data_IF_050979693133
#
_entry.id   IF_050979693133
#
_cell.length_a   1.000
_cell.length_b   1.000
_cell.length_c   1.000
_cell.angle_alpha   90.00
_cell.angle_beta   90.00
_cell.angle_gamma   90.00
#
_symmetry.space_group_name_H-M   'P 1'
#
loop_
_entity.id
_entity.type
_entity.pdbx_description
1 polymer ?
#
# COMPACT_ATOMS: atom_id res chain seq x y z
N UNK A 1 16.16 58.31 16.66
CA UNK A 1 17.44 57.11 16.24
C UNK A 1 16.39 55.90 16.44
N UNK A 2 15.36 55.22 15.46
CA UNK A 2 14.93 53.93 15.79
C UNK A 2 15.92 53.05 15.36
N UNK A 3 16.66 52.03 16.24
CA UNK A 3 17.32 51.15 15.23
C UNK A 3 16.34 49.81 15.38
N UNK A 4 15.28 49.78 14.07
CA UNK A 4 14.48 48.46 13.76
C UNK A 4 15.77 47.60 14.02
N UNK A 5 16.15 46.85 14.92
CA UNK A 5 16.74 45.79 15.25
C UNK A 5 15.69 44.65 14.67
N UNK A 6 15.82 44.53 13.07
CA UNK A 6 15.08 43.15 12.29
C UNK A 6 15.68 42.19 12.42
N UNK A 7 15.87 41.63 13.49
CA UNK A 7 16.64 39.96 13.69
C UNK A 7 15.26 39.38 13.13
N UNK A 8 15.80 38.36 11.90
CA UNK A 8 15.22 37.62 11.50
C UNK A 8 14.18 36.50 11.98
N UNK A 9 13.87 37.37 13.13
CA UNK A 9 12.73 36.00 14.12
C UNK A 9 11.49 35.51 13.06
N UNK A 10 11.10 34.63 12.61
CA UNK A 10 10.34 34.03 11.68
C UNK A 10 8.99 33.96 12.84
N UNK A 11 7.69 34.58 12.93
CA UNK A 11 6.65 34.33 13.52
C UNK A 11 6.43 33.18 13.77
N UNK A 12 6.05 32.46 14.96
CA UNK A 12 5.74 31.01 15.22
C UNK A 12 4.67 30.27 13.87
N UNK A 13 3.57 31.34 13.54
CA UNK A 13 2.80 30.85 12.39
C UNK A 13 3.56 30.28 10.89
N UNK A 14 4.56 31.36 10.98
CA UNK A 14 5.63 31.16 10.16
C UNK A 14 6.35 29.99 9.68
N UNK A 15 6.89 29.83 11.18
CA UNK A 15 8.24 28.09 11.30
C UNK A 15 6.92 27.39 11.20
N UNK A 16 5.82 26.98 11.73
CA UNK A 16 4.81 25.81 11.87
C UNK A 16 4.69 25.36 9.86
N UNK A 17 4.30 26.51 9.63
CA UNK A 17 4.06 26.23 7.84
C UNK A 17 5.34 26.30 7.39
N UNK A 18 6.18 26.65 7.76
CA UNK A 18 7.45 25.79 7.06
C UNK A 18 7.94 24.53 7.34
N UNK A 19 7.87 24.41 8.49
CA UNK A 19 8.07 22.76 8.72
C UNK A 19 6.87 22.08 8.29
N UNK A 20 5.93 22.20 7.77
CA UNK A 20 4.75 21.64 7.09
C UNK A 20 5.13 21.45 5.78
N UNK A 21 5.23 22.40 4.68
CA UNK A 21 6.71 22.12 3.82
C UNK A 21 7.35 21.36 3.72
N UNK A 22 8.33 21.55 4.93
CA UNK A 22 9.33 20.64 4.62
C UNK A 22 9.13 19.38 5.03
N UNK A 23 8.44 19.12 6.06
CA UNK A 23 8.34 17.69 6.19
C UNK A 23 7.61 16.62 4.55
N UNK A 24 7.07 17.36 4.27
CA UNK A 24 6.19 16.88 3.28
C UNK A 24 7.05 16.49 2.04
N UNK A 25 8.29 17.93 1.57
CA UNK A 25 9.42 17.20 0.85
C UNK A 25 9.84 16.43 1.27
N UNK A 26 10.77 16.55 2.49
CA UNK A 26 11.21 15.26 2.87
C UNK A 26 10.86 13.98 3.16
N UNK A 27 9.41 13.87 3.42
CA UNK A 27 8.57 12.46 3.18
C UNK A 27 8.84 11.87 1.44
N UNK A 28 8.47 12.74 0.72
CA UNK A 28 8.42 12.72 -0.37
C UNK A 28 9.65 12.51 -1.09
N UNK A 29 10.58 12.85 -0.55
CA UNK A 29 11.84 12.98 -1.15
C UNK A 29 12.73 11.64 -0.89
N UNK A 30 12.40 11.05 0.33
CA UNK A 30 12.88 10.06 0.23
C UNK A 30 11.91 8.79 0.38
N UNK A 31 10.88 8.79 -0.43
CA UNK A 31 9.85 7.72 -1.07
C UNK A 31 10.44 7.56 -2.38
N UNK A 32 10.64 8.88 -3.18
CA UNK A 32 11.33 8.71 -4.43
C UNK A 32 12.57 7.66 -4.76
N UNK A 33 13.11 8.44 -3.36
CA UNK A 33 14.76 7.93 -3.18
C UNK A 33 15.07 6.39 -3.23
N UNK A 34 13.78 5.54 -2.17
CA UNK A 34 13.47 4.25 -1.90
C UNK A 34 13.39 3.43 -2.82
N UNK A 35 12.50 4.14 -4.21
CA UNK A 35 12.10 3.58 -5.04
C UNK A 35 13.21 3.61 -6.06
N UNK A 36 13.73 4.31 -6.34
CA UNK A 36 15.02 4.61 -7.25
C UNK A 36 15.92 3.47 -6.96
N UNK A 37 16.13 3.52 -5.88
CA UNK A 37 17.42 2.27 -5.40
C UNK A 37 17.16 0.87 -5.49
N UNK A 38 15.95 0.28 -5.52
CA UNK A 38 15.28 -1.08 -6.31
C UNK A 38 15.71 -1.68 -5.22
N UNK A 39 17.12 -2.00 -4.02
CA UNK A 39 17.39 -2.85 -3.47
C UNK A 39 18.37 -1.83 -2.00
N UNK A 40 18.59 -3.68 -1.33
CA UNK A 40 19.18 -3.15 -0.26
C UNK A 40 20.87 -2.72 -0.44
N UNK A 41 21.07 -1.41 0.02
CA UNK A 41 22.70 -1.22 -0.38
C UNK A 41 23.07 -0.89 1.28
N UNK A 42 24.48 -0.47 1.03
CA UNK A 42 25.13 -0.48 2.38
C UNK A 42 24.36 0.92 3.21
N UNK A 43 23.99 1.59 3.10
CA UNK A 43 23.18 2.75 3.76
C UNK A 43 21.51 2.36 3.57
N UNK A 44 20.72 1.46 2.49
CA UNK A 44 19.78 1.77 2.66
C UNK A 44 19.15 0.00 2.52
N UNK A 45 18.62 -0.52 3.53
CA UNK A 45 18.37 -1.76 3.84
C UNK A 45 17.04 -2.30 4.08
N UNK A 46 15.95 -2.21 3.11
CA UNK A 46 14.88 -2.47 2.99
C UNK A 46 14.39 -3.12 1.74
N UNK A 47 12.99 -3.65 1.43
CA UNK A 47 12.35 -4.72 0.52
C UNK A 47 12.20 -4.27 -0.39
N UNK A 48 12.98 -4.93 -1.51
CA UNK A 48 12.85 -4.29 -2.82
C UNK A 48 11.27 -4.05 -3.34
N UNK A 49 10.74 -3.03 -3.66
CA UNK A 49 9.76 -2.46 -4.07
C UNK A 49 8.93 -3.38 -5.41
N UNK A 50 9.91 -3.78 -6.60
CA UNK A 50 9.62 -4.35 -7.61
C UNK A 50 9.13 -5.62 -7.29
N UNK A 51 10.01 -6.64 -6.52
CA UNK A 51 10.11 -7.67 -6.17
C UNK A 51 8.37 -7.68 -5.15
N UNK A 52 8.05 -7.02 -4.42
CA UNK A 52 6.87 -6.66 -3.26
C UNK A 52 5.73 -6.48 -4.36
N UNK A 53 5.71 -5.47 -5.57
CA UNK A 53 4.65 -5.38 -5.88
C UNK A 53 4.26 -6.60 -7.43
N UNK A 54 5.03 -7.59 -7.63
CA UNK A 54 5.18 -8.41 -8.47
C UNK A 54 4.69 -9.86 -7.26
N UNK A 55 4.86 -9.52 -6.49
CA UNK A 55 4.33 -10.54 -5.25
C UNK A 55 2.84 -10.11 -4.92
N UNK A 56 2.22 -9.03 -4.80
CA UNK A 56 1.33 -8.51 -4.51
C UNK A 56 0.25 -8.74 -5.41
N UNK A 57 0.89 -8.76 -7.09
CA UNK A 57 -0.04 -8.91 -8.04
C UNK A 57 -0.08 -10.60 -8.43
N UNK A 58 0.59 -10.90 -8.11
CA UNK A 58 0.66 -12.57 -8.50
C UNK A 58 -0.55 -13.34 -7.23
N UNK A 59 -0.21 -12.61 -5.87
CA UNK A 59 -0.87 -13.33 -5.05
C UNK A 59 -2.56 -12.81 -5.56
N UNK A 60 -3.14 -12.28 -6.42
CA UNK A 60 -3.76 -11.37 -7.07
C UNK A 60 -4.97 -12.50 -8.13
N UNK A 61 -3.78 -13.21 -8.65
CA UNK A 61 -3.92 -14.16 -9.76
C UNK A 61 -3.65 -13.60 -11.01
N UNK A 62 -2.97 -12.25 -11.08
CA UNK A 62 -2.01 -11.83 -11.71
C UNK A 62 -0.63 -12.09 -11.76
N UNK A 63 -0.41 -12.99 -12.61
CA UNK A 63 0.79 -13.86 -12.49
C UNK A 63 1.97 -12.94 -14.12
N UNK A 64 1.36 -11.82 -14.25
CA UNK A 64 2.07 -10.97 -15.46
C UNK A 64 2.92 -9.85 -14.88
N UNK A 65 4.22 -10.13 -15.13
CA UNK A 65 4.99 -9.30 -14.15
C UNK A 65 4.70 -7.60 -14.77
N UNK A 66 4.92 -7.59 -16.10
CA UNK A 66 4.79 -5.97 -16.97
C UNK A 66 3.51 -5.42 -16.24
N UNK A 67 2.26 -5.55 -15.86
CA UNK A 67 1.20 -5.28 -14.90
C UNK A 67 1.40 -4.50 -13.70
N UNK A 68 2.39 -5.44 -12.78
CA UNK A 68 2.81 -4.87 -11.26
C UNK A 68 4.02 -3.94 -11.34
N UNK A 69 4.95 -4.08 -12.50
CA UNK A 69 5.80 -3.05 -13.09
C UNK A 69 5.29 -1.92 -13.64
N UNK A 70 4.00 -1.79 -14.29
CA UNK A 70 3.38 -0.61 -14.44
C UNK A 70 2.70 -0.47 -13.35
N UNK A 71 2.20 -0.60 -12.57
CA UNK A 71 1.22 -0.73 -11.31
C UNK A 71 2.58 0.68 -10.16
N UNK A 72 3.31 0.09 -10.33
CA UNK A 72 4.86 0.39 -9.67
C UNK A 72 4.76 1.91 -9.98
N UNK A 73 5.26 2.35 -11.53
CA UNK A 73 5.74 3.36 -12.27
C UNK A 73 4.45 4.46 -11.83
N UNK A 74 3.19 3.78 -12.43
CA UNK A 74 2.07 4.94 -11.78
C UNK A 74 2.22 5.68 -9.98
N UNK A 75 2.54 4.18 -9.30
CA UNK A 75 2.97 4.45 -8.00
C UNK A 75 3.97 5.55 -7.58
N UNK A 76 5.29 5.35 -8.46
CA UNK A 76 6.70 6.51 -8.11
C UNK A 76 6.54 7.65 -9.22
N UNK A 77 5.64 8.09 -10.08
CA UNK A 77 4.95 8.89 -10.54
C UNK A 77 4.55 9.73 -10.30
N UNK A 78 3.24 9.28 -9.38
CA UNK A 78 2.52 9.61 -8.24
C UNK A 78 3.85 10.70 -7.46
N UNK A 79 4.20 10.11 -6.55
CA UNK A 79 5.11 10.54 -5.55
C UNK A 79 6.17 11.26 -6.07
N UNK A 80 6.29 11.56 -6.82
CA UNK A 80 7.41 12.36 -7.92
C UNK A 80 6.54 13.66 -8.13
N UNK A 81 5.68 13.63 -8.71
CA UNK A 81 4.59 15.12 -9.08
C UNK A 81 4.13 15.47 -7.18
N UNK A 82 4.06 14.87 -6.37
CA UNK A 82 3.62 15.14 -4.79
C UNK A 82 4.74 16.03 -4.08
N UNK A 83 6.19 15.12 -4.45
CA UNK A 83 7.46 16.16 -4.21
C UNK A 83 7.39 17.64 -5.00
N UNK A 84 7.12 17.65 -6.14
CA UNK A 84 7.61 18.74 -7.03
C UNK A 84 6.78 19.63 -6.72
N UNK A 85 5.82 19.23 -6.18
CA UNK A 85 4.44 20.38 -5.42
C UNK A 85 5.23 20.86 -4.58
N UNK A 86 5.51 20.06 -3.20
CA UNK A 86 5.72 20.58 -2.18
C UNK A 86 6.97 20.81 -2.20
N UNK A 87 7.75 20.70 -2.86
CA UNK A 87 9.39 21.73 -2.81
C UNK A 87 9.29 22.87 -3.80
N UNK A 88 8.59 22.56 -4.84
CA UNK A 88 8.22 24.07 -5.25
C UNK A 88 7.49 25.15 -4.36
N UNK A 89 6.55 24.46 -3.27
CA UNK A 89 5.87 25.28 -2.24
C UNK A 89 6.76 26.04 -1.34
N UNK A 90 7.85 24.70 -0.67
CA UNK A 90 8.89 25.23 -0.15
C UNK A 90 9.75 26.77 -0.76
N UNK A 91 10.01 26.34 -1.89
CA UNK A 91 10.66 27.01 -2.92
C UNK A 91 10.00 28.64 -2.55
N UNK A 92 8.86 28.21 -3.11
CA UNK A 92 8.13 29.80 -3.05
C UNK A 92 7.50 30.24 -1.90
N UNK A 93 7.76 29.50 -1.19
CA UNK A 93 7.74 29.92 0.91
C UNK A 93 8.82 30.52 1.03
N UNK A 94 10.11 29.95 0.91
CA UNK A 94 11.40 30.85 1.10
C UNK A 94 11.24 32.09 -0.12
N UNK A 95 11.24 32.27 -0.96
CA UNK A 95 11.02 33.27 -1.82
C UNK A 95 10.13 34.29 -1.39
N UNK A 96 9.21 34.50 -0.07
CA UNK A 96 8.30 35.16 0.13
C UNK A 96 7.17 35.28 -0.76
N UNK A 97 6.68 34.09 -1.94
CA UNK A 97 5.64 34.13 -2.51
C UNK A 97 4.57 33.27 -2.25
N UNK A 98 4.10 34.18 -0.87
CA UNK A 98 2.73 33.28 -0.41
C UNK A 98 1.93 32.65 -1.27
N UNK A 99 1.21 33.83 -2.22
CA UNK A 99 -0.08 32.85 -3.24
C UNK A 99 0.53 31.95 -3.91
N UNK A 100 1.72 32.09 -4.44
CA UNK A 100 2.16 30.95 -5.27
C UNK A 100 2.53 29.37 -4.36
N UNK A 101 3.51 29.96 -2.94
CA UNK A 101 3.46 28.79 -2.03
C UNK A 101 1.76 28.08 -1.61
N UNK A 102 0.53 29.12 -1.32
CA UNK A 102 -0.18 27.94 -1.17
C UNK A 102 -0.73 27.63 -2.16
N UNK A 103 -0.81 27.85 -3.30
CA UNK A 103 -1.53 27.11 -4.50
C UNK A 103 -0.60 25.86 -5.05
N UNK A 104 0.76 25.88 -4.91
CA UNK A 104 1.33 24.87 -4.89
C UNK A 104 1.44 23.77 -3.75
N UNK A 105 1.29 24.12 -2.57
CA UNK A 105 0.91 23.54 -1.82
C UNK A 105 -0.41 22.66 -1.17
N UNK A 106 -1.60 23.51 -1.84
CA UNK A 106 -2.81 22.74 -2.11
C UNK A 106 -2.63 22.08 -3.00
N UNK A 107 -2.25 21.66 -4.39
CA UNK A 107 -1.90 20.93 -5.43
C UNK A 107 -1.07 19.46 -4.79
N UNK A 108 0.02 20.01 -3.86
CA UNK A 108 0.86 19.27 -3.33
C UNK A 108 0.11 18.08 -2.27
N UNK A 109 -0.69 18.28 -1.78
CA UNK A 109 -1.66 18.03 -0.96
C UNK A 109 -2.85 17.16 -1.76
N UNK A 110 -3.38 17.50 -2.87
CA UNK A 110 -4.34 16.63 -3.22
C UNK A 110 -3.44 15.62 -4.13
N UNK A 111 -2.74 15.66 -4.50
CA UNK A 111 -2.15 14.76 -5.35
C UNK A 111 -1.71 13.94 -4.15
N UNK A 112 -1.25 13.86 -2.91
CA UNK A 112 -1.01 13.55 -1.75
C UNK A 112 -1.78 12.40 -1.58
N UNK A 113 -2.84 12.92 -1.29
CA UNK A 113 -4.42 12.41 -1.08
C UNK A 113 -4.99 11.13 -2.04
N UNK A 114 -4.61 11.90 -3.20
CA UNK A 114 -5.03 10.27 -4.45
C UNK A 114 -3.73 9.42 -4.18
N UNK A 115 -2.42 9.59 -4.14
CA UNK A 115 -1.47 8.54 -3.82
C UNK A 115 -1.59 7.97 -3.03
N UNK A 116 -2.08 8.74 -1.34
CA UNK A 116 -2.38 7.48 -0.14
C UNK A 116 -3.48 6.69 -0.55
N UNK A 117 -4.61 7.35 -1.02
CA UNK A 117 -5.80 6.54 -1.63
C UNK A 117 -5.17 5.51 -2.69
N UNK A 118 -4.93 5.27 -3.32
CA UNK A 118 -4.45 4.52 -4.29
C UNK A 118 -3.95 3.48 -3.67
N UNK A 119 -2.79 3.73 -2.73
CA UNK A 119 -1.94 2.63 -2.19
C UNK A 119 -3.11 1.95 -0.86
N UNK A 120 -4.17 2.77 -0.50
CA UNK A 120 -4.74 2.20 0.53
C UNK A 120 -5.58 1.23 -0.46
N UNK A 121 -6.07 1.08 -1.65
CA UNK A 121 -7.03 0.39 -2.12
C UNK A 121 -5.83 -0.88 -2.79
N UNK A 122 -4.81 -0.14 -3.19
CA UNK A 122 -3.47 -1.83 -3.33
C UNK A 122 -3.88 -2.60 -1.67
N UNK A 123 -3.18 -2.35 -0.92
CA UNK A 123 -2.87 -2.59 0.04
C UNK A 123 -4.29 -3.72 0.91
N UNK A 124 -5.27 -2.81 0.50
CA UNK A 124 -6.75 -3.81 0.93
C UNK A 124 -6.82 -4.64 -0.23
N UNK A 125 -6.85 -4.70 -1.45
CA UNK A 125 -7.11 -5.93 -2.44
C UNK A 125 -5.80 -6.92 -2.40
N UNK A 126 -4.09 -6.77 -1.93
CA UNK A 126 -3.38 -7.43 -1.58
C UNK A 126 -3.37 -8.40 0.01
N UNK A 127 -4.31 -7.22 1.01
CA UNK A 127 -4.49 -7.87 2.09
C UNK A 127 -2.77 -7.37 3.56
N UNK A 128 -2.40 -5.98 3.26
CA UNK A 128 -1.86 -6.06 3.69
C UNK A 128 -2.31 -4.72 4.88
N UNK A 129 -2.35 -5.37 5.79
CA UNK A 129 -2.77 -4.77 7.32
C UNK A 129 -1.73 -3.29 7.58
N UNK A 130 -0.42 -3.57 7.86
CA UNK A 130 -0.14 -2.94 8.18
C UNK A 130 0.45 -1.58 7.35
N UNK A 131 0.89 -1.72 6.13
CA UNK A 131 0.96 -0.66 5.24
C UNK A 131 -0.80 -0.10 5.11
N UNK A 132 -1.32 -0.16 4.70
CA UNK A 132 -2.93 0.03 5.16
C UNK A 132 -3.06 0.64 6.34
N UNK A 133 -2.60 0.88 7.39
CA UNK A 133 -2.61 1.77 8.40
C UNK A 133 -2.12 2.73 8.61
N UNK A 134 -0.70 2.05 8.02
CA UNK A 134 0.24 3.59 7.71
C UNK A 134 -0.43 4.58 6.63
N UNK A 135 -0.37 4.46 5.48
CA UNK A 135 -1.52 5.10 4.54
C UNK A 135 -2.58 5.79 4.83
N UNK A 136 -3.28 4.95 5.28
CA UNK A 136 -4.50 5.96 6.15
C UNK A 136 -4.05 6.80 7.55
N UNK A 137 -3.51 6.90 7.84
CA UNK A 137 -2.58 7.64 9.07
C UNK A 137 -1.86 9.32 8.00
N UNK A 138 -1.31 8.62 7.58
CA UNK A 138 -1.01 9.82 6.58
C UNK A 138 -1.77 10.40 5.55
N UNK A 139 -2.84 9.56 5.40
CA UNK A 139 -4.11 10.11 4.81
C UNK A 139 -4.98 11.60 5.57
N UNK A 140 -4.68 10.80 7.19
CA UNK A 140 -5.19 11.98 7.95
C UNK A 140 -4.51 12.79 8.15
N UNK A 141 -3.08 12.85 8.33
CA UNK A 141 -2.15 14.15 8.54
C UNK A 141 -1.80 15.36 7.82
N UNK A 142 -2.33 14.68 5.90
CA UNK A 142 -2.24 15.60 4.88
C UNK A 142 -3.35 16.52 5.07
N UNK A 143 -4.23 15.57 5.67
CA UNK A 143 -5.48 16.80 5.66
C UNK A 143 -5.48 17.80 6.90
N UNK A 144 -4.94 17.38 7.91
CA UNK A 144 -4.49 18.03 9.00
C UNK A 144 -3.29 19.05 9.19
N UNK A 145 -2.24 18.51 7.98
CA UNK A 145 -1.37 19.79 7.68
C UNK A 145 -2.14 20.85 6.63
N UNK A 146 -3.11 20.58 5.38
CA UNK A 146 -3.68 21.43 5.16
C UNK A 146 -4.24 22.52 6.19
N UNK A 147 -5.24 21.97 6.57
CA UNK A 147 -6.59 22.34 8.04
C UNK A 147 -5.42 23.71 8.55
N UNK A 148 -4.15 22.62 9.11
CA UNK A 148 -3.42 24.09 10.13
C UNK A 148 -2.51 25.53 9.31
N UNK A 149 -2.02 24.66 7.81
CA UNK A 149 -1.26 25.57 6.96
C UNK A 149 -2.27 26.47 6.46
N UNK A 150 -3.57 26.67 5.93
CA UNK A 150 -4.17 27.38 5.84
C UNK A 150 -5.17 28.32 7.36
N UNK A 151 -5.57 27.45 8.30
CA UNK A 151 -5.80 28.32 9.28
C UNK A 151 -4.47 29.82 9.68
N UNK A 152 -3.17 29.44 10.10
CA UNK A 152 -1.96 29.93 10.37
C UNK A 152 -2.04 31.24 8.85
N UNK A 153 -2.06 30.77 8.02
CA UNK A 153 -2.26 32.07 6.79
C UNK A 153 -3.05 33.14 6.97
N UNK A 154 -4.11 32.56 7.44
CA UNK A 154 -5.70 33.66 7.95
C UNK A 154 -5.18 34.71 8.55
N UNK A 155 -4.65 33.87 9.75
CA UNK A 155 -4.23 34.95 11.14
C UNK A 155 -2.95 35.78 10.97
N UNK A 156 -2.04 35.39 9.97
CA UNK A 156 -0.92 36.10 9.74
C UNK A 156 -1.58 37.57 8.85
N UNK A 157 -2.02 37.31 7.85
CA UNK A 157 -3.23 38.53 7.41
C UNK A 157 -4.01 39.54 7.93
N UNK A 158 -4.51 39.01 9.38
CA UNK A 158 -5.14 40.19 10.15
C UNK A 158 -4.19 41.01 10.78
N UNK A 159 -2.82 40.87 10.92
CA UNK A 159 -2.19 41.55 11.64
C UNK A 159 -1.32 42.55 10.71
N UNK A 160 -1.65 42.43 9.68
CA UNK A 160 -1.34 43.33 8.48
C UNK A 160 -2.39 44.24 7.92
N UNK A 161 -2.77 45.66 8.45
CA UNK A 161 -3.84 46.52 8.00
C UNK A 161 -3.03 47.21 6.56
N UNK A 162 -3.34 46.95 5.44
CA UNK A 162 -3.61 47.52 4.57
C UNK A 162 -4.30 46.39 3.05
N UNK A 163 -5.39 46.79 3.08
CA UNK A 163 -5.97 45.69 2.22
C UNK A 163 -6.12 46.62 1.02
N UNK A 164 -5.72 45.78 -0.49
CA UNK A 164 -6.29 45.81 -1.46
C UNK A 164 -7.14 44.83 -1.99
N UNK A 165 -8.26 44.62 -2.53
CA UNK A 165 -9.51 44.45 -3.03
C UNK A 165 -9.02 41.90 -2.72
N UNK A 166 -9.74 41.38 -2.35
CA UNK A 166 -9.82 39.85 -2.08
C UNK A 166 -10.32 39.78 -3.68
N UNK A 167 -9.44 38.95 -4.49
CA UNK A 167 -10.05 38.72 -5.59
C UNK A 167 -10.96 37.26 -5.22
N UNK A 168 -11.99 36.92 -5.48
CA UNK A 168 -12.03 35.71 -5.96
C UNK A 168 -12.36 34.86 -4.27
N UNK A 169 -13.30 34.68 -3.65
CA UNK A 169 -14.09 33.71 -3.03
C UNK A 169 -13.60 32.28 -3.57
N UNK A 170 -12.92 31.94 -3.77
CA UNK A 170 -12.81 30.40 -4.19
C UNK A 170 -13.88 29.54 -3.27
N UNK A 171 -14.75 29.30 -4.45
CA UNK A 171 -15.70 28.34 -3.80
C UNK A 171 -15.00 26.72 -3.75
N UNK A 172 -14.06 26.65 -3.58
CA UNK A 172 -13.22 25.35 -3.35
C UNK A 172 -13.70 24.53 -1.96
N UNK A 173 -14.18 25.00 -0.77
CA UNK A 173 -14.01 24.38 0.46
C UNK A 173 -15.48 23.64 0.26
N UNK A 174 -16.38 23.73 -0.65
CA UNK A 174 -17.51 23.12 -0.06
C UNK A 174 -17.47 21.61 -1.60
N UNK A 175 -17.14 22.45 -2.39
CA UNK A 175 -16.11 21.26 -3.91
C UNK A 175 -14.89 20.16 -3.34
N UNK A 176 -14.65 20.77 -2.42
CA UNK A 176 -13.47 20.06 -2.29
C UNK A 176 -14.00 19.12 -0.86
N UNK A 177 -14.85 19.42 0.06
CA UNK A 177 -15.55 18.44 0.64
C UNK A 177 -16.42 17.43 0.26
N UNK A 178 -17.35 17.98 -1.07
CA UNK A 178 -18.11 17.04 -1.82
C UNK A 178 -17.28 16.08 -2.52
N UNK A 179 -16.12 16.14 -3.25
CA UNK A 179 -15.08 15.70 -3.86
C UNK A 179 -14.46 14.19 -2.67
N UNK A 180 -14.14 14.67 -1.63
CA UNK A 180 -13.66 14.02 -0.63
C UNK A 180 -14.34 13.24 0.24
N UNK A 181 -15.93 13.39 0.73
CA UNK A 181 -16.83 12.23 0.78
C UNK A 181 -17.03 11.71 -0.22
N UNK A 182 -17.38 12.09 -1.90
CA UNK A 182 -17.35 10.76 -2.31
C UNK A 182 -15.91 9.97 -2.99
N UNK A 183 -15.26 10.50 -2.53
CA UNK A 183 -13.99 9.84 -2.54
C UNK A 183 -13.91 8.11 -1.50
N UNK A 184 -14.23 9.00 -0.40
CA UNK A 184 -14.27 8.36 0.55
C UNK A 184 -15.42 7.07 0.50
N UNK A 185 -16.75 7.61 0.22
CA UNK A 185 -17.66 6.60 0.08
C UNK A 185 -17.48 5.70 -1.38
N UNK A 186 -16.70 6.14 -2.47
CA UNK A 186 -16.29 5.34 -3.67
C UNK A 186 -15.81 4.58 -3.13
N UNK A 187 -14.46 4.45 -2.30
CA UNK A 187 -13.31 3.50 -1.88
C UNK A 187 -14.29 2.53 -0.59
N UNK A 188 -14.66 3.28 0.13
CA UNK A 188 -15.42 2.49 0.83
C UNK A 188 -16.75 1.24 0.21
N UNK A 189 -17.63 2.14 -0.91
CA UNK A 189 -18.18 0.71 -1.45
C UNK A 189 -17.26 -0.11 -2.76
N UNK A 190 -16.03 0.30 -2.67
CA UNK A 190 -15.24 -1.26 -3.91
C UNK A 190 -14.93 -1.82 -2.60
N UNK A 191 -14.11 -1.44 -1.91
CA UNK A 191 -13.77 -2.38 -0.21
C UNK A 191 -15.50 -3.30 -0.31
N UNK A 192 -16.04 -2.91 0.25
CA UNK A 192 -17.21 -3.84 0.69
C UNK A 192 -18.15 -4.61 -0.64
N UNK A 193 -17.69 -4.05 -1.95
CA UNK A 193 -18.14 -4.77 -3.01
C UNK A 193 -17.17 -6.04 -3.22
N UNK A 194 -15.53 -5.65 -3.37
CA UNK A 194 -14.63 -6.39 -3.30
C UNK A 194 -14.49 -8.00 -2.01
N UNK A 195 -15.02 -7.10 -1.25
CA UNK A 195 -14.70 -7.95 0.17
C UNK A 195 -16.25 -9.04 -0.35
N UNK A 196 -17.36 -8.96 -0.57
CA UNK A 196 -18.79 -9.20 -1.00
C UNK A 196 -18.28 -10.97 -2.00
N UNK A 197 -17.68 -10.65 -3.09
CA UNK A 197 -17.09 -10.93 -4.53
C UNK A 197 -16.35 -11.80 -4.26
N UNK A 198 -15.14 -11.69 -2.88
CA UNK A 198 -13.74 -12.69 -3.14
C UNK A 198 -13.72 -12.53 -2.00
N UNK A 199 -14.15 -12.97 -0.67
CA UNK A 199 -13.91 -13.16 0.39
C UNK A 199 -13.58 -14.92 0.71
N UNK A 200 -14.44 -15.25 -0.43
CA UNK A 200 -14.45 -17.27 -0.12
C UNK A 200 -13.45 -17.39 -0.57
N UNK A 201 -12.26 -16.72 -1.45
CA UNK A 201 -11.04 -16.84 -1.68
C UNK A 201 -10.33 -17.54 -0.30
N UNK A 202 -10.30 -16.69 0.54
CA UNK A 202 -9.82 -17.25 1.90
C UNK A 202 -10.04 -18.75 2.89
N UNK A 203 -11.39 -18.77 2.46
CA UNK A 203 -11.71 -20.21 2.77
C UNK A 203 -11.69 -21.25 2.21
N UNK A 204 -12.14 -21.35 0.73
CA UNK A 204 -12.63 -22.13 -0.57
C UNK A 204 -10.87 -23.43 -0.63
N UNK A 205 -11.74 -24.83 -0.30
CA UNK A 205 -10.83 -25.70 -0.69
C UNK A 205 -9.69 -25.34 -1.94
N UNK A 206 -8.60 -25.65 -2.16
CA UNK A 206 -7.92 -25.73 -3.77
C UNK A 206 -8.23 -26.99 -4.47
N UNK A 207 -8.02 -27.10 -5.58
CA UNK A 207 -7.56 -28.23 -5.94
C UNK A 207 -5.83 -28.84 -6.14
N UNK A 208 -5.82 -30.29 -5.75
CA UNK A 208 -4.74 -30.80 -5.75
C UNK A 208 -4.52 -31.55 -7.51
N UNK A 209 -3.44 -30.87 -7.70
CA UNK A 209 -3.06 -31.66 -9.19
C UNK A 209 -1.87 -32.63 -9.05
N UNK A 210 -2.11 -33.71 -9.48
CA UNK A 210 -1.62 -34.83 -9.94
C UNK A 210 -0.15 -34.51 -10.73
N UNK A 211 0.86 -34.87 -9.61
CA UNK A 211 2.05 -34.70 -10.64
C UNK A 211 2.92 -36.37 -10.45
N UNK A 212 2.47 -37.26 -10.00
CA UNK A 212 3.15 -38.47 -9.53
C UNK A 212 1.53 -39.34 -9.74
N UNK A 213 2.50 -41.16 -9.68
CA UNK A 213 1.44 -41.92 -9.19
C UNK A 213 0.49 -41.74 -7.97
N UNK A 214 1.33 -41.22 -7.32
CA UNK A 214 1.15 -41.03 -5.64
C UNK A 214 1.63 -39.84 -5.25
N UNK A 215 1.68 -38.55 -5.67
CA UNK A 215 2.40 -37.38 -5.66
C UNK A 215 1.38 -36.39 -6.27
N UNK A 216 0.74 -35.47 -5.34
CA UNK A 216 -0.08 -34.27 -5.77
C UNK A 216 0.87 -32.89 -5.37
N UNK A 217 0.32 -32.15 -5.90
CA UNK A 217 0.72 -31.01 -5.89
C UNK A 217 -0.25 -29.42 -5.43
N UNK A 218 0.09 -28.74 -4.64
CA UNK A 218 -1.20 -27.33 -4.76
C UNK A 218 -0.69 -26.68 -4.25
N UNK A 219 -0.75 -25.30 -5.00
CA UNK A 219 -0.41 -23.79 -5.45
C UNK A 219 -1.01 -23.21 -4.42
N UNK A 220 -0.69 -23.02 -3.13
CA UNK A 220 -1.24 -22.08 -1.83
C UNK A 220 -1.14 -20.92 -2.23
N UNK A 221 -2.30 -20.03 -2.01
CA UNK A 221 -2.08 -18.71 -2.50
C UNK A 221 -1.83 -18.27 -1.18
N UNK A 222 -0.96 -16.41 -1.36
CA UNK A 222 -0.15 -15.71 0.14
C UNK A 222 -1.87 -15.58 0.74
N UNK A 223 -2.95 -15.28 0.39
CA UNK A 223 -3.71 -15.42 1.30
C UNK A 223 -4.71 -16.51 1.79
N UNK A 224 -3.81 -17.75 1.75
CA UNK A 224 -4.54 -18.29 2.40
C UNK A 224 -4.45 -18.82 3.82
N UNK A 225 -5.54 -18.99 4.63
CA UNK A 225 -4.75 -19.13 6.00
C UNK A 225 -5.30 -21.31 6.07
N UNK A 226 -4.67 -20.95 7.68
CA UNK A 226 -5.10 -22.64 7.88
C UNK A 226 -6.53 -23.11 7.25
N UNK A 227 -6.88 -22.43 7.50
CA UNK A 227 -8.85 -23.23 6.85
C UNK A 227 -9.01 -23.48 5.74
N UNK A 228 -7.95 -22.45 4.55
CA UNK A 228 -8.13 -23.12 3.16
C UNK A 228 -6.91 -24.36 3.16
N UNK A 229 -5.89 -24.79 3.86
CA UNK A 229 -5.24 -25.56 4.01
C UNK A 229 -5.86 -26.85 4.67
N UNK A 230 -6.92 -26.67 5.54
CA UNK A 230 -8.04 -27.58 6.58
C UNK A 230 -8.76 -27.97 5.39
N UNK A 231 -9.47 -27.17 4.43
CA UNK A 231 -10.28 -27.52 3.64
C UNK A 231 -10.00 -28.04 2.59
N UNK A 232 -8.49 -27.67 1.85
CA UNK A 232 -8.10 -28.47 1.33
C UNK A 232 -7.96 -30.01 1.03
N UNK A 233 -7.24 -30.21 2.28
CA UNK A 233 -6.80 -31.71 2.72
C UNK A 233 -8.42 -32.46 2.88
N UNK A 234 -9.25 -31.97 3.38
CA UNK A 234 -10.62 -32.41 3.60
C UNK A 234 -11.41 -33.06 1.81
N UNK A 235 -11.02 -31.78 1.05
CA UNK A 235 -11.81 -32.02 -0.05
C UNK A 235 -10.59 -33.09 -1.09
N UNK A 236 -9.85 -33.14 -0.50
CA UNK A 236 -8.47 -34.04 -1.08
C UNK A 236 -9.02 -35.38 -0.93
N UNK A 237 -9.16 -35.72 0.58
CA UNK A 237 -9.85 -37.16 0.91
C UNK A 237 -10.93 -37.11 0.63
N UNK A 238 -11.71 -36.79 -0.03
CA UNK A 238 -13.18 -37.06 -0.61
C UNK A 238 -13.48 -36.98 -1.64
N UNK A 239 -11.86 -36.90 -2.62
CA UNK A 239 -11.62 -36.85 -3.94
C UNK A 239 -10.98 -38.14 -4.18
N UNK A 240 -10.17 -38.51 -3.39
CA UNK A 240 -9.11 -39.56 -3.32
C UNK A 240 -9.62 -40.62 -1.95
N UNK A 241 -10.83 -41.46 -2.01
CA UNK A 241 -10.73 -41.91 -0.78
C UNK A 241 -10.20 -43.00 -0.68
N UNK A 242 -9.49 -43.49 -1.72
CA UNK A 242 -8.35 -45.11 -1.53
C UNK A 242 -7.14 -44.84 -1.05
N UNK A 243 -6.73 -43.28 -1.13
CA UNK A 243 -5.10 -42.80 -1.04
C UNK A 243 -5.48 -42.16 0.56
N UNK A 244 -4.07 -42.50 0.97
CA UNK A 244 -4.02 -41.92 2.36
C UNK A 244 -2.84 -41.33 2.68
N UNK A 245 -2.56 -40.19 3.60
CA UNK A 245 -1.94 -39.01 3.61
C UNK A 245 -0.77 -39.83 4.04
N UNK A 246 0.73 -39.87 3.55
CA UNK A 246 1.73 -40.48 4.46
C UNK A 246 2.19 -38.87 4.85
N UNK A 247 2.93 -38.52 3.47
CA UNK A 247 3.19 -36.93 4.15
C UNK A 247 3.33 -35.57 3.79
N UNK A 248 3.24 -34.54 4.24
CA UNK A 248 2.78 -33.07 3.57
C UNK A 248 4.49 -32.37 3.98
N UNK A 249 4.86 -32.20 2.20
CA UNK A 249 5.98 -31.80 2.65
C UNK A 249 6.27 -30.43 1.63
N UNK A 250 6.83 -29.25 1.63
CA UNK A 250 7.53 -28.21 0.80
C UNK A 250 9.05 -28.10 0.35
N UNK A 251 8.97 -28.19 -1.56
CA UNK A 251 10.05 -28.38 -1.83
C UNK A 251 11.08 -27.24 -1.53
N UNK A 252 13.01 -27.72 -1.56
CA UNK A 252 13.23 -27.06 -1.40
C UNK A 252 13.40 -25.57 -2.65
N UNK A 253 14.66 -24.61 -2.14
CA UNK A 253 14.50 -23.32 -3.02
C UNK A 253 14.80 -23.74 -4.25
N UNK A 254 15.38 -24.33 -4.64
CA UNK A 254 15.82 -24.85 -6.24
C UNK A 254 15.48 -24.84 -7.23
N UNK A 255 14.05 -25.49 -6.59
CA UNK A 255 13.10 -26.04 -7.46
C UNK A 255 12.20 -25.09 -7.85
N UNK A 256 12.24 -24.01 -7.20
CA UNK A 256 10.90 -22.90 -7.38
C UNK A 256 11.50 -22.28 -8.83
N UNK A 257 11.91 -22.61 -9.49
CA UNK A 257 11.81 -22.22 -11.02
C UNK A 257 11.21 -21.02 -11.36
N UNK A 258 11.81 -19.91 -10.93
CA UNK A 258 11.31 -18.23 -11.32
C UNK A 258 9.93 -18.26 -11.39
N UNK A 259 9.15 -18.47 -10.66
CA UNK A 259 7.23 -18.62 -10.69
C UNK A 259 6.99 -18.38 -9.49
N UNK A 260 6.36 -17.24 -9.37
CA UNK A 260 6.35 -16.38 -7.75
C UNK A 260 5.90 -17.22 -6.75
N UNK A 261 6.37 -16.62 -5.54
CA UNK A 261 6.53 -17.25 -4.26
C UNK A 261 5.67 -18.11 -3.56
N UNK A 262 4.01 -18.65 -4.07
CA UNK A 262 3.58 -19.52 -3.31
C UNK A 262 3.70 -20.32 -2.91
N UNK A 263 3.20 -20.88 -1.61
CA UNK A 263 3.98 -21.97 -0.72
C UNK A 263 3.01 -23.59 -1.41
N UNK A 264 4.29 -23.74 -2.24
CA UNK A 264 3.92 -25.02 -2.80
C UNK A 264 4.36 -26.52 -1.88
N UNK A 265 2.95 -26.76 -1.75
CA UNK A 265 2.96 -28.02 -0.85
C UNK A 265 2.78 -29.38 -1.70
N UNK A 266 3.38 -30.51 -1.83
CA UNK A 266 3.42 -31.35 -2.06
C UNK A 266 2.72 -32.46 -0.47
N UNK A 267 1.37 -33.36 -1.31
CA UNK A 267 1.00 -34.56 -0.65
C UNK A 267 1.26 -35.82 -0.88
N UNK A 268 1.87 -36.64 -0.26
CA UNK A 268 2.72 -38.16 -0.65
C UNK A 268 1.32 -38.97 -0.07
N UNK A 269 0.78 -39.57 -1.18
CA UNK A 269 -0.39 -40.79 -0.47
C UNK A 269 0.59 -42.13 -0.50
N UNK A 270 -0.34 -43.32 0.02
CA UNK A 270 0.08 -44.61 -0.24
C UNK A 270 -1.58 -44.83 -0.20
N UNK A 271 -1.52 -46.00 -0.99
CA UNK A 271 -2.60 -46.94 -0.90
C UNK A 271 -3.58 -47.65 0.72
N UNK A 272 -4.76 -46.31 0.62
CA UNK A 272 -4.97 -47.00 2.32
C UNK A 272 -5.32 -48.70 2.21
N UNK A 273 -4.98 -49.71 1.63
CA UNK A 273 -5.27 -51.08 1.77
C UNK A 273 -4.05 -51.56 2.15
N UNK A 274 -3.27 -51.12 1.62
CA UNK A 274 -1.89 -51.17 2.64
C UNK A 274 -1.30 -50.60 3.46
N UNK A 275 -1.80 -49.75 4.05
CA UNK A 275 -1.50 -49.15 5.22
C UNK A 275 -1.85 -49.74 6.15
N UNK A 276 -4.13 -50.19 5.48
CA UNK A 276 -4.50 -51.05 6.77
C UNK A 276 -3.95 -52.54 7.09
N UNK A 277 -2.90 -53.19 6.09
CA UNK A 277 -2.18 -54.76 6.13
C UNK A 277 -1.00 -54.23 7.15
N UNK A 278 -0.46 -53.05 6.82
CA UNK A 278 0.87 -52.63 8.04
C UNK A 278 0.55 -52.54 9.30
N UNK A 279 -0.92 -51.91 9.94
CA UNK A 279 -1.04 -51.35 11.03
C UNK A 279 -1.68 -53.13 11.71
N UNK A 280 -2.20 -53.96 10.98
CA UNK A 280 -2.42 -55.46 11.10
C UNK A 280 -1.72 -56.64 11.55
N UNK A 281 -0.03 -56.54 10.96
CA UNK A 281 1.09 -56.95 11.26
C UNK A 281 1.93 -56.27 12.57
N UNK A 282 1.31 -55.44 12.98
CA UNK A 282 2.17 -54.68 13.97
C UNK A 282 1.65 -54.78 15.52
N UNK A 283 0.09 -55.46 15.33
CA UNK A 283 -0.83 -55.84 16.19
C UNK A 283 -0.79 -57.26 16.72
N UNK A 284 0.43 -57.98 15.89
CA UNK A 284 0.13 -59.79 16.34
C UNK A 284 1.37 -59.51 16.66
#
# INVERSE_FOLDING_TARGET
MNTNQDSGVWTRDRLVRGVILLFWTCFWSFNVVDKAIGGSTFLWVGRDRFAQFQKYFASAGLESPWIADLALYVAAALEVFALVFFAGALWNFTCKRAHQARSWCFIGIIITLVTFTFFSIGDHLFGDRFELLEHTLFWFITLASWGVYVRLESQGNLSSDEQPKRPGRYGGSRSVAILAIGLVTFTTGSIFKYNNDFFYRRTSALDAEPVGEDLFKVAFPFLGGSQVFEETLAKFQREYPNKSIDHIYTAPNPLRLKKADALIFYIATKDRMVVNAQNSSTHE
#
